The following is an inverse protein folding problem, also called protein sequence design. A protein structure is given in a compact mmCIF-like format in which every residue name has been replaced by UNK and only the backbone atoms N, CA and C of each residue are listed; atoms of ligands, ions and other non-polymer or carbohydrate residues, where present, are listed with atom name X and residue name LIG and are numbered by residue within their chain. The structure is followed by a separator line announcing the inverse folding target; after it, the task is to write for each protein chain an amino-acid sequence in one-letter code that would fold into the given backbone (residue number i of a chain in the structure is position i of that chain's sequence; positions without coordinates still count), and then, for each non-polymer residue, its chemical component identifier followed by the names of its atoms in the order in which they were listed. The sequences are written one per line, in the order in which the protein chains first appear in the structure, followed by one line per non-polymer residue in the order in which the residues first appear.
data_IF_583426572836
#
_entry.id   IF_583426572836
#
_cell.length_a   1.000
_cell.length_b   1.000
_cell.length_c   1.000
_cell.angle_alpha   90.00
_cell.angle_beta   90.00
_cell.angle_gamma   90.00
#
_symmetry.space_group_name_H-M   'P 1'
#
loop_
_entity.id
_entity.type
_entity.pdbx_description
1 polymer ?
#
# COMPACT_ATOMS: atom_id res chain seq x y z
N UNK A 1 -4.74 -1.34 -20.57
CA UNK A 1 -4.10 -2.20 -18.83
C UNK A 1 -2.69 -2.60 -19.82
N UNK A 2 -2.56 -3.70 -20.65
CA UNK A 2 -2.26 -4.13 -21.20
C UNK A 2 -0.72 -3.24 -21.50
N UNK A 3 -0.70 -2.24 -21.71
CA UNK A 3 0.94 -1.72 -21.96
C UNK A 3 1.15 -1.22 -21.04
N UNK A 4 0.76 -0.97 -19.94
CA UNK A 4 0.85 -0.69 -18.23
C UNK A 4 1.55 -1.71 -18.06
N UNK A 5 0.86 -3.22 -18.23
CA UNK A 5 1.37 -4.12 -17.09
C UNK A 5 2.98 -4.47 -18.27
N UNK A 6 3.09 -4.68 -19.39
CA UNK A 6 4.20 -4.59 -19.77
C UNK A 6 5.09 -3.65 -19.83
N UNK A 7 4.96 -2.12 -19.80
CA UNK A 7 6.14 -1.47 -19.47
C UNK A 7 6.48 -1.58 -18.22
N UNK A 8 5.63 -2.17 -17.21
CA UNK A 8 6.25 -2.29 -15.63
C UNK A 8 6.99 -3.33 -15.76
N UNK A 9 6.64 -4.79 -16.43
CA UNK A 9 7.35 -5.82 -16.46
C UNK A 9 8.86 -5.24 -17.00
N UNK A 10 8.99 -4.58 -18.34
CA UNK A 10 10.31 -3.42 -18.74
C UNK A 10 10.95 -3.00 -17.81
N UNK A 11 9.87 -2.23 -16.91
CA UNK A 11 11.13 -1.61 -15.90
C UNK A 11 11.32 -2.71 -14.91
N UNK A 12 10.94 -3.90 -14.23
CA UNK A 12 11.14 -4.51 -13.70
C UNK A 12 12.97 -5.01 -14.32
N UNK A 13 12.69 -5.90 -15.34
CA UNK A 13 13.34 -6.55 -16.36
C UNK A 13 14.97 -5.38 -15.90
N UNK A 14 14.44 -4.08 -16.52
CA UNK A 14 15.67 -3.34 -16.61
C UNK A 14 16.37 -2.65 -15.35
N UNK A 15 15.64 -2.09 -14.56
CA UNK A 15 16.04 -0.82 -13.71
C UNK A 15 15.84 -1.96 -12.00
N UNK A 16 14.57 -2.56 -11.62
CA UNK A 16 15.08 -3.16 -10.46
C UNK A 16 14.01 -4.19 -9.90
N UNK A 17 13.96 -4.96 -8.95
CA UNK A 17 12.88 -5.96 -8.51
C UNK A 17 12.03 -4.86 -7.31
N UNK A 18 12.56 -3.64 -6.74
CA UNK A 18 12.03 -3.00 -6.20
C UNK A 18 10.87 -2.07 -6.60
N UNK A 19 11.11 -1.69 -7.70
CA UNK A 19 9.88 -0.92 -8.23
C UNK A 19 8.83 -2.09 -8.96
N UNK A 20 8.90 -3.02 -8.79
CA UNK A 20 8.14 -3.75 -8.66
C UNK A 20 7.22 -4.03 -7.61
N UNK A 21 7.83 -4.06 -6.78
CA UNK A 21 7.16 -4.42 -4.81
C UNK A 21 6.05 -3.04 -4.75
N UNK A 22 6.75 -1.61 -4.91
CA UNK A 22 6.59 -0.28 -5.30
C UNK A 22 5.07 -0.42 -5.77
N UNK A 23 5.10 -0.67 -7.09
CA UNK A 23 3.64 -0.67 -7.85
C UNK A 23 2.70 -1.75 -7.60
N UNK A 24 3.29 -2.66 -7.04
CA UNK A 24 2.19 -3.99 -6.35
C UNK A 24 1.70 -3.10 -4.99
N UNK A 25 2.35 -2.68 -4.33
CA UNK A 25 2.22 -1.99 -2.75
C UNK A 25 1.21 -0.67 -3.33
N UNK A 26 1.42 0.09 -4.37
CA UNK A 26 0.56 1.13 -4.89
C UNK A 26 -0.98 0.70 -5.15
N UNK A 27 -0.67 -0.11 -6.14
CA UNK A 27 -1.76 -1.07 -6.78
C UNK A 27 -2.79 -1.51 -5.56
N UNK A 28 -2.43 -2.14 -4.73
CA UNK A 28 -3.08 -3.05 -3.74
C UNK A 28 -3.94 -1.70 -3.10
N UNK A 29 -2.80 -1.00 -2.19
CA UNK A 29 -3.26 0.23 -1.52
C UNK A 29 -4.66 0.96 -2.51
N UNK A 30 -3.97 1.37 -3.63
CA UNK A 30 -5.73 2.07 -4.41
C UNK A 30 -6.82 0.90 -4.69
N UNK A 31 -6.79 -0.44 -4.94
CA UNK A 31 -7.45 -1.40 -5.16
C UNK A 31 -8.06 -1.79 -4.16
N UNK A 32 -7.96 -1.93 -2.52
CA UNK A 32 -8.26 -2.03 -1.25
C UNK A 32 -9.34 -0.79 -0.95
N UNK A 33 -8.77 0.24 -1.46
CA UNK A 33 -9.36 1.56 -1.00
C UNK A 33 -10.72 1.98 -1.89
N UNK A 34 -10.40 1.56 -3.13
CA UNK A 34 -11.16 1.69 -4.42
C UNK A 34 -12.70 0.71 -3.88
N UNK A 35 -12.54 -0.66 -3.74
CA UNK A 35 -13.52 -1.49 -3.20
C UNK A 35 -13.49 -1.90 -1.73
N UNK A 36 -14.41 -0.83 -1.71
CA UNK A 36 -14.58 -1.11 0.41
C UNK A 36 -15.61 -2.32 0.58
N UNK A 37 -15.89 -3.24 -0.60
CA UNK A 37 -16.67 -4.40 -0.09
C UNK A 37 -15.88 -5.48 -0.27
N UNK A 38 -14.69 -5.57 -1.11
CA UNK A 38 -13.71 -6.58 -1.76
C UNK A 38 -13.40 -7.30 -0.46
N UNK A 39 -13.65 -8.37 -0.34
CA UNK A 39 -13.17 -9.68 0.91
C UNK A 39 -12.05 -10.76 -0.30
N UNK A 40 -11.48 -10.49 0.18
CA UNK A 40 -10.14 -11.28 -0.79
C UNK A 40 -10.33 -12.37 0.31
N UNK A 41 -10.29 -13.59 -0.29
CA UNK A 41 -10.62 -15.22 -0.30
C UNK A 41 -9.10 -15.48 0.00
N UNK A 42 -9.25 -16.28 1.18
CA UNK A 42 -7.38 -16.75 1.86
C UNK A 42 -6.34 -17.04 0.78
N UNK A 43 -7.18 -18.39 -0.41
CA UNK A 43 -6.57 -19.31 -1.54
C UNK A 43 -6.47 -18.47 -2.68
N UNK A 44 -6.95 -16.96 -2.51
CA UNK A 44 -6.78 -16.01 -4.16
C UNK A 44 -5.29 -15.13 -3.23
N UNK A 45 -5.59 -15.06 -2.24
CA UNK A 45 -3.86 -14.28 -1.45
C UNK A 45 -2.96 -15.26 -1.66
N UNK A 46 -2.87 -16.80 -1.49
CA UNK A 46 -2.03 -17.83 -1.71
C UNK A 46 -1.57 -17.99 -3.14
N UNK A 47 -2.50 -18.28 -4.14
CA UNK A 47 -2.24 -18.15 -5.66
C UNK A 47 -1.39 -17.21 -5.71
N UNK A 48 -1.65 -15.34 -5.33
CA UNK A 48 -0.99 -14.38 -5.99
C UNK A 48 0.29 -14.45 -5.45
N UNK A 49 0.39 -14.95 -3.98
CA UNK A 49 1.93 -14.77 -3.22
C UNK A 49 2.62 -15.83 -4.11
N UNK A 50 2.19 -16.91 -4.32
CA UNK A 50 3.09 -17.89 -5.30
C UNK A 50 3.13 -17.48 -6.72
N UNK A 51 2.25 -16.77 -7.43
CA UNK A 51 2.76 -16.44 -8.43
C UNK A 51 3.21 -15.10 -8.54
N UNK A 52 3.61 -14.30 -7.58
CA UNK A 52 4.59 -12.61 -7.23
C UNK A 52 5.77 -13.70 -6.86
N UNK A 53 5.97 -14.74 -5.82
CA UNK A 53 7.34 -14.99 -6.01
C UNK A 53 8.02 -16.05 -7.08
N UNK A 54 7.04 -16.81 -7.93
CA UNK A 54 7.38 -17.62 -8.75
C UNK A 54 7.75 -16.46 -10.40
N UNK A 55 7.45 -15.33 -10.64
CA UNK A 55 7.47 -14.57 -11.06
C UNK A 55 8.71 -13.51 -10.64
N UNK A 56 9.14 -13.37 -9.31
CA UNK A 56 10.19 -12.77 -8.64
C UNK A 56 11.24 -13.40 -9.08
N UNK A 57 11.28 -14.73 -8.28
CA UNK A 57 12.45 -15.82 -8.55
C UNK A 57 13.17 -16.08 -10.47
N UNK A 58 11.71 -16.19 -11.23
CA UNK A 58 12.39 -16.22 -12.59
C UNK A 58 13.03 -15.29 -13.09
N UNK A 59 12.26 -13.81 -12.83
CA UNK A 59 13.63 -12.50 -12.84
C UNK A 59 14.71 -12.68 -12.46
N UNK A 60 14.77 -12.83 -10.87
CA UNK A 60 16.29 -13.01 -10.15
C UNK A 60 17.24 -14.26 -11.43
N UNK A 61 16.42 -15.63 -11.41
CA UNK A 61 16.98 -16.56 -12.18
C UNK A 61 18.16 -15.76 -13.52
N UNK A 62 17.60 -15.34 -14.21
CA UNK A 62 17.36 -14.58 -15.30
C UNK A 62 18.63 -13.27 -15.01
N UNK A 63 18.33 -12.93 -13.96
CA UNK A 63 19.64 -11.56 -14.25
C UNK A 63 20.98 -12.16 -12.80
N UNK A 64 20.77 -12.88 -12.27
CA UNK A 64 21.48 -13.16 -11.15
C UNK A 64 22.24 -14.89 -11.23
N UNK A 65 21.68 -15.56 -12.37
CA UNK A 65 21.82 -17.26 -11.96
C UNK A 65 24.06 -17.28 -12.16
N UNK A 66 24.36 -16.32 -13.04
CA UNK A 66 25.86 -16.64 -12.87
C UNK A 66 26.01 -16.09 -11.97
N UNK A 67 25.64 -15.41 -10.70
CA UNK A 67 26.37 -15.35 -9.73
C UNK A 67 26.35 -16.04 -8.81
N UNK A 68 24.96 -16.77 -8.20
CA UNK A 68 25.49 -18.16 -7.81
C UNK A 68 25.99 -19.42 -8.29
N UNK A 69 25.73 -19.46 -9.46
CA UNK A 69 26.86 -20.77 -10.24
C UNK A 69 28.17 -20.36 -9.90
N UNK A 70 28.67 -19.24 -9.49
CA UNK A 70 29.91 -19.19 -9.54
C UNK A 70 30.25 -19.59 -8.04
N UNK A 71 29.13 -19.35 -7.07
CA UNK A 71 29.23 -20.11 -5.72
C UNK A 71 28.96 -21.41 -5.50
N UNK A 72 28.88 -22.26 -6.55
CA UNK A 72 28.28 -23.66 -6.56
C UNK A 72 26.83 -24.32 -6.00
N UNK A 73 25.89 -23.04 -6.45
CA UNK A 73 24.41 -23.08 -6.24
C UNK A 73 23.99 -23.27 -7.86
N UNK A 74 23.94 -24.55 -8.17
CA UNK A 74 23.16 -24.70 -9.39
C UNK A 74 21.87 -25.09 -9.70
N UNK A 75 21.18 -25.22 -9.02
CA UNK A 75 19.34 -25.22 -8.19
C UNK A 75 18.86 -24.28 -8.41
N UNK A 76 17.85 -23.65 -8.94
CA UNK A 76 16.99 -22.99 -9.17
C UNK A 76 16.34 -22.65 -8.28
N UNK A 77 15.61 -23.99 -7.16
CA UNK A 77 15.41 -23.83 -6.11
C UNK A 77 15.99 -23.47 -4.75
N UNK A 78 17.45 -23.75 -4.57
CA UNK A 78 18.31 -23.66 -3.78
C UNK A 78 18.92 -21.73 -3.96
N UNK A 79 19.19 -21.06 -5.29
CA UNK A 79 19.44 -19.94 -5.26
C UNK A 79 18.01 -19.23 -4.48
N UNK A 80 16.50 -19.22 -4.80
CA UNK A 80 15.82 -18.64 -3.92
C UNK A 80 15.91 -18.86 -3.05
N UNK A 81 15.91 -20.12 -2.00
CA UNK A 81 15.80 -20.20 -0.62
C UNK A 81 17.46 -19.22 -0.25
N UNK A 82 18.10 -19.24 -0.93
CA UNK A 82 19.45 -18.17 -0.68
C UNK A 82 19.01 -16.63 -0.85
N UNK A 83 18.20 -16.35 -1.37
CA UNK A 83 17.40 -14.91 -2.09
C UNK A 83 16.65 -14.43 -0.65
N UNK A 84 15.88 -15.72 -0.21
CA UNK A 84 14.92 -15.47 0.38
C UNK A 84 16.00 -15.37 1.88
N UNK A 85 17.07 -16.05 2.47
CA UNK A 85 17.56 -15.94 3.66
C UNK A 85 18.52 -14.68 3.31
N UNK A 86 18.81 -14.33 2.47
CA UNK A 86 20.00 -12.79 1.83
C UNK A 86 18.94 -11.73 2.18
N UNK A 87 17.57 -11.69 1.49
CA UNK A 87 16.28 -10.69 1.77
C UNK A 87 16.18 -10.56 2.99
N UNK A 88 15.59 -11.64 3.27
CA UNK A 88 14.65 -11.42 5.35
C UNK A 88 15.48 -11.92 6.03
N UNK A 89 15.96 -13.23 6.32
CA UNK A 89 17.11 -13.37 7.17
C UNK A 89 17.80 -12.91 7.39
N UNK A 90 18.64 -12.12 6.51
CA UNK A 90 20.28 -11.38 7.27
C UNK A 90 19.51 -9.92 8.27
N UNK A 91 19.13 -9.11 7.53
CA UNK A 91 18.42 -7.92 8.09
C UNK A 91 17.88 -8.17 9.27
N UNK A 92 17.15 -9.29 9.73
CA UNK A 92 16.45 -9.67 10.92
C UNK A 92 17.39 -10.29 11.91
N UNK A 93 18.37 -11.50 11.42
CA UNK A 93 20.17 -11.73 12.36
C UNK A 93 20.88 -10.71 12.93
N UNK A 94 20.85 -9.62 11.47
CA UNK A 94 21.85 -8.66 11.91
C UNK A 94 21.58 -7.64 12.98
N UNK A 95 19.95 -7.40 12.61
CA UNK A 95 19.02 -6.57 14.51
C UNK A 95 19.27 -7.38 15.31
N UNK A 96 19.20 -8.91 15.45
CA UNK A 96 19.30 -9.57 16.81
C UNK A 96 20.28 -9.31 17.17
N UNK A 97 21.39 -9.43 16.66
CA UNK A 97 22.93 -9.69 16.74
C UNK A 97 23.33 -8.38 17.79
N UNK A 98 22.99 -7.15 16.46
CA UNK A 98 23.50 -6.12 17.95
C UNK A 98 22.34 -5.79 18.83
N UNK A 99 20.90 -6.11 18.14
CA UNK A 99 20.14 -5.94 19.94
C UNK A 99 21.10 -6.95 20.79
N UNK A 100 21.18 -7.74 20.89
CA UNK A 100 22.33 -8.84 21.45
C UNK A 100 23.31 -7.81 22.16
N UNK A 101 23.72 -7.72 21.15
CA UNK A 101 25.23 -6.95 21.75
C UNK A 101 25.32 -6.21 22.72
N UNK A 102 24.42 -4.95 22.15
CA UNK A 102 23.34 -4.27 23.27
C UNK A 102 23.13 -4.35 24.84
N UNK A 103 22.74 -5.26 24.88
CA UNK A 103 21.69 -5.57 25.96
C UNK A 103 22.82 -6.23 26.85
N UNK A 104 23.90 -6.92 25.84
CA UNK A 104 25.17 -7.76 26.60
C UNK A 104 26.21 -6.32 27.30
N UNK A 105 26.25 -5.12 26.77
CA UNK A 105 26.77 -4.11 27.08
C UNK A 105 28.02 -4.66 25.85
N UNK A 106 27.96 -5.18 25.58
CA UNK A 106 29.52 -5.69 24.46
C UNK A 106 29.33 -4.47 23.14
N UNK A 107 28.24 -3.89 22.80
CA UNK A 107 28.23 -3.11 21.91
C UNK A 107 27.76 -1.71 22.23
N UNK A 108 28.93 -0.93 22.85
CA UNK A 108 27.81 0.65 23.66
C UNK A 108 28.37 1.51 22.61
N UNK A 109 27.70 2.52 21.66
CA UNK A 109 27.73 3.72 20.95
C UNK A 109 27.69 5.04 21.80
N UNK A 110 28.88 5.78 21.87
CA UNK A 110 28.01 6.87 22.51
C UNK A 110 27.85 7.91 21.15
N UNK A 111 26.85 7.89 21.25
CA UNK A 111 25.98 8.87 20.34
C UNK A 111 26.16 10.16 20.98
N UNK A 112 26.59 11.23 19.82
CA UNK A 112 26.54 12.82 20.53
C UNK A 112 25.23 13.62 19.78
N UNK A 113 23.70 13.92 20.70
CA UNK A 113 23.16 14.02 19.53
C UNK A 113 22.77 14.94 17.96
N UNK A 114 23.58 15.82 18.45
CA UNK A 114 23.94 16.78 17.10
C UNK A 114 24.58 16.06 15.40
N UNK A 115 25.39 16.03 16.00
CA UNK A 115 25.86 14.60 14.99
C UNK A 115 25.19 13.49 14.67
N UNK A 116 24.21 13.11 15.44
CA UNK A 116 22.85 11.76 15.39
C UNK A 116 22.10 12.00 14.03
N UNK A 117 21.78 13.74 14.01
CA UNK A 117 20.56 14.49 13.37
C UNK A 117 21.02 13.91 12.32
N UNK A 118 22.34 13.68 11.38
CA UNK A 118 22.99 12.79 10.47
C UNK A 118 22.20 11.72 9.74
N UNK A 119 21.83 10.87 10.81
CA UNK A 119 21.11 9.74 10.72
C UNK A 119 19.91 9.70 10.01
N UNK A 120 18.99 11.04 9.91
CA UNK A 120 17.93 11.34 9.34
C UNK A 120 18.28 12.42 7.94
N UNK A 121 18.80 12.79 7.70
CA UNK A 121 19.51 13.39 6.90
C UNK A 121 19.59 12.65 5.44
N UNK A 122 19.42 13.40 4.56
CA UNK A 122 19.51 12.31 3.24
C UNK A 122 20.18 12.77 2.36
N UNK A 123 20.94 11.43 2.11
CA UNK A 123 22.33 11.37 1.30
C UNK A 123 22.31 12.86 0.03
N UNK A 124 21.73 13.34 -0.28
CA UNK A 124 21.68 14.51 -1.32
C UNK A 124 22.23 15.67 -0.48
N UNK A 125 21.89 15.68 0.76
CA UNK A 125 22.17 16.89 2.11
C UNK A 125 23.83 16.62 2.23
N UNK A 126 24.18 15.26 2.77
CA UNK A 126 25.13 14.83 2.91
C UNK A 126 26.33 13.98 1.84
N UNK A 127 26.86 14.66 1.01
CA UNK A 127 27.11 13.68 0.24
C UNK A 127 28.58 12.21 0.56
N UNK A 128 29.26 12.94 1.64
CA UNK A 128 30.16 11.88 2.66
C UNK A 128 29.87 10.53 2.85
N UNK A 129 28.09 10.83 2.71
CA UNK A 129 27.58 9.42 3.35
C UNK A 129 27.51 8.15 2.29
N UNK A 130 28.28 8.37 1.54
CA UNK A 130 27.36 7.41 -0.06
C UNK A 130 29.05 6.63 -0.02
N UNK A 131 29.90 6.78 0.63
CA UNK A 131 31.19 5.57 0.90
C UNK A 131 31.18 4.13 1.79
N UNK A 132 29.73 4.25 2.50
CA UNK A 132 29.30 3.40 3.79
C UNK A 132 28.90 2.32 3.54
N UNK A 133 29.10 1.99 2.10
CA UNK A 133 28.48 0.55 2.22
C UNK A 133 29.86 -0.75 2.00
N UNK A 134 31.40 0.04 1.91
CA UNK A 134 32.30 -0.74 1.57
C UNK A 134 32.76 -0.73 3.08
N UNK A 135 32.95 -2.37 3.49
CA UNK A 135 33.35 -2.84 4.32
C UNK A 135 32.92 -4.18 4.39
N UNK A 136 33.48 -5.06 5.25
CA UNK A 136 32.92 -6.58 5.72
C UNK A 136 32.10 -6.48 6.61
N UNK A 137 31.31 -7.25 6.89
CA UNK A 137 30.44 -7.04 7.79
C UNK A 137 30.60 -7.28 8.82
N UNK A 138 31.68 -8.07 9.63
CA UNK A 138 32.34 -8.04 10.66
C UNK A 138 32.46 -6.80 11.49
N UNK A 139 33.40 -5.65 10.16
CA UNK A 139 33.66 -4.60 10.43
C UNK A 139 32.79 -4.02 10.68
N UNK A 140 31.60 -3.70 10.16
CA UNK A 140 30.42 -3.19 10.10
C UNK A 140 29.61 -2.93 11.36
N UNK A 141 29.48 -4.35 11.31
CA UNK A 141 28.67 -5.02 13.11
C UNK A 141 29.30 -5.65 13.97
N UNK A 142 30.48 -5.82 14.07
CA UNK A 142 31.32 -6.44 14.93
C UNK A 142 31.14 -8.09 15.15
N UNK A 143 31.14 -8.64 15.89
CA UNK A 143 30.84 -10.48 15.78
C UNK A 143 30.00 -11.07 15.40
N UNK A 144 29.13 -10.41 14.64
CA UNK A 144 27.64 -10.76 14.41
C UNK A 144 27.58 -11.95 13.08
N UNK A 145 27.78 -13.09 13.29
CA UNK A 145 28.54 -14.35 12.36
C UNK A 145 27.19 -14.14 11.53
N UNK A 146 27.26 -13.86 10.30
CA UNK A 146 26.42 -13.59 9.06
C UNK A 146 27.21 -14.86 7.79
N UNK A 147 26.76 -15.53 7.26
CA UNK A 147 27.25 -15.88 6.06
C UNK A 147 27.59 -14.43 4.74
N UNK A 148 28.97 -14.87 4.42
CA UNK A 148 29.78 -13.78 3.57
C UNK A 148 29.03 -13.98 2.31
N UNK A 149 28.12 -14.31 2.05
CA UNK A 149 26.83 -14.79 0.51
C UNK A 149 25.78 -13.99 1.25
N UNK A 150 25.46 -13.35 2.14
CA UNK A 150 24.36 -13.25 2.81
C UNK A 150 24.55 -11.34 3.19
N UNK A 151 24.39 -10.29 2.22
CA UNK A 151 25.36 -9.26 1.90
C UNK A 151 23.82 -8.33 2.26
N UNK A 152 22.77 -8.43 1.97
CA UNK A 152 21.86 -7.60 2.53
C UNK A 152 21.96 -7.09 3.82
N UNK A 153 21.58 -5.46 4.29
CA UNK A 153 21.78 -4.45 5.77
C UNK A 153 21.00 -4.86 6.45
N UNK A 154 20.77 -4.38 7.75
CA UNK A 154 19.74 -3.95 8.46
C UNK A 154 19.87 -2.43 8.93
N UNK A 155 18.63 -1.73 8.59
CA UNK A 155 18.65 -0.26 8.71
C UNK A 155 18.66 0.13 9.61
N UNK A 156 18.02 -0.82 11.20
CA UNK A 156 18.17 -0.47 12.49
C UNK A 156 19.56 -0.65 12.83
N UNK A 157 20.34 -1.71 12.53
CA UNK A 157 21.84 -1.95 12.90
C UNK A 157 23.11 -1.24 12.54
N UNK A 158 22.76 -0.15 10.97
CA UNK A 158 23.51 1.27 10.39
C UNK A 158 23.23 2.22 10.96
N UNK A 159 22.20 2.27 11.38
CA UNK A 159 21.81 3.48 12.07
C UNK A 159 22.50 3.11 13.85
N UNK A 160 22.19 2.22 14.72
CA UNK A 160 22.75 2.20 16.11
C UNK A 160 24.13 2.29 15.85
N UNK A 161 24.65 0.99 15.22
CA UNK A 161 26.44 1.04 15.23
C UNK A 161 27.06 2.58 14.79
N UNK A 162 26.46 3.89 13.80
CA UNK A 162 26.56 4.51 13.59
C UNK A 162 26.19 6.27 14.50
N UNK A 163 25.70 5.90 15.04
CA UNK A 163 24.93 7.25 15.61
C UNK A 163 24.25 6.56 17.43
N UNK A 164 24.46 5.70 17.22
CA UNK A 164 23.86 4.90 18.82
C UNK A 164 22.62 5.34 19.10
N UNK A 165 21.49 5.47 20.44
CA UNK A 165 20.52 5.31 21.17
C UNK A 165 19.70 7.18 20.28
N UNK A 166 20.93 8.26 20.11
CA UNK A 166 20.26 9.37 18.99
C UNK A 166 19.60 9.20 18.48
N UNK A 167 20.79 8.34 17.06
CA UNK A 167 19.89 8.46 15.84
C UNK A 167 19.01 7.32 16.07
N UNK A 168 18.73 6.46 16.87
CA UNK A 168 17.83 5.28 16.62
C UNK A 168 16.82 6.13 16.98
N UNK A 169 16.54 7.16 17.73
CA UNK A 169 15.55 8.02 18.24
C UNK A 169 15.08 9.33 17.18
N UNK A 170 15.99 9.11 16.31
CA UNK A 170 15.41 10.54 15.57
C UNK A 170 15.08 9.79 14.34
N UNK A 171 15.12 8.29 13.95
CA UNK A 171 14.74 7.84 12.96
C UNK A 171 13.33 7.28 13.34
N UNK A 172 13.04 6.63 14.62
CA UNK A 172 11.61 7.23 15.19
C UNK A 172 10.66 7.79 14.99
N UNK A 173 11.55 9.08 14.95
CA UNK A 173 10.91 10.13 14.74
C UNK A 173 10.06 10.17 13.33
N UNK A 174 10.92 10.00 12.16
CA UNK A 174 10.61 10.56 11.15
C UNK A 174 9.60 9.27 10.43
N UNK A 175 9.67 7.69 11.34
CA UNK A 175 9.08 7.20 11.38
C UNK A 175 7.58 7.04 11.38
N UNK A 176 7.44 7.82 12.67
CA UNK A 176 6.34 8.54 13.43
C UNK A 176 5.82 9.35 12.51
N UNK A 177 6.38 10.63 11.87
CA UNK A 177 5.99 11.54 10.99
C UNK A 177 5.00 11.15 9.74
N UNK A 178 6.28 9.88 9.30
CA UNK A 178 5.67 9.13 8.20
C UNK A 178 4.37 8.22 7.93
N UNK A 179 4.03 7.75 9.53
CA UNK A 179 3.38 7.06 9.77
C UNK A 179 1.81 7.73 10.07
N UNK A 180 2.24 9.17 10.82
CA UNK A 180 1.02 10.23 10.38
C UNK A 180 0.17 11.05 8.99
N UNK A 181 1.49 11.01 8.71
CA UNK A 181 1.59 11.63 7.17
C UNK A 181 0.73 10.56 6.21
N UNK A 182 1.05 9.11 6.81
CA UNK A 182 0.26 8.29 6.01
C UNK A 182 -1.28 8.32 5.91
N UNK A 183 -1.43 8.39 7.63
CA UNK A 183 -2.68 8.02 8.28
C UNK A 183 -3.34 9.89 7.28
N UNK A 184 -3.36 10.86 7.49
CA UNK A 184 -3.81 12.09 6.52
C UNK A 184 -4.16 12.02 5.27
N UNK A 185 -2.63 11.43 4.51
CA UNK A 185 -3.15 11.11 2.65
C UNK A 185 -3.88 10.18 2.32
N UNK A 186 -4.12 9.19 3.60
CA UNK A 186 -5.34 8.32 3.39
C UNK A 186 -6.53 8.67 3.66
N UNK A 187 -6.67 9.55 3.94
CA UNK A 187 -8.26 10.45 3.92
C UNK A 187 -8.61 11.04 2.70
N UNK A 188 -7.75 11.68 1.99
CA UNK A 188 -8.37 12.01 0.67
C UNK A 188 -9.17 11.32 -0.60
N UNK A 189 -9.85 11.30 -0.71
CA UNK A 189 -10.31 10.66 -1.88
C UNK A 189 -9.92 10.51 -3.34
N UNK A 190 -8.94 11.62 -3.71
CA UNK A 190 -8.36 12.42 -4.64
C UNK A 190 -6.98 11.39 -4.78
N UNK A 191 -6.17 11.88 -6.22
CA UNK A 191 -5.34 11.35 -6.85
C UNK A 191 -4.04 11.96 -5.25
N UNK A 192 -4.31 12.55 -4.62
CA UNK A 192 -3.35 13.01 -3.46
C UNK A 192 -3.33 11.74 -2.44
N UNK A 193 -4.27 10.67 -2.43
CA UNK A 193 -4.00 9.21 -1.72
C UNK A 193 -2.29 8.58 -2.28
N UNK A 194 -2.27 8.72 -3.26
CA UNK A 194 -0.93 7.89 -3.70
C UNK A 194 0.08 8.07 -2.71
N UNK A 195 0.28 9.45 -2.13
CA UNK A 195 1.57 9.70 -1.44
C UNK A 195 1.29 8.89 0.20
N UNK A 196 0.22 8.68 0.80
CA UNK A 196 -0.74 7.46 1.60
C UNK A 196 1.09 6.40 0.84
N UNK A 197 0.42 5.61 -0.06
CA UNK A 197 1.28 4.13 -0.56
C UNK A 197 2.77 4.75 -0.65
N UNK A 198 2.79 5.75 -0.86
CA UNK A 198 4.64 5.89 -0.78
C UNK A 198 5.25 6.24 0.61
N UNK A 199 4.25 6.64 1.55
CA UNK A 199 4.58 6.36 2.61
C UNK A 199 4.67 5.19 3.16
N UNK A 200 3.73 4.33 3.26
CA UNK A 200 3.43 3.39 3.37
C UNK A 200 4.50 2.43 2.61
N UNK A 201 4.73 2.43 1.91
CA UNK A 201 6.38 1.54 1.14
C UNK A 201 7.61 2.25 1.69
N UNK A 202 7.71 3.50 2.19
CA UNK A 202 9.03 3.65 2.76
C UNK A 202 9.05 3.41 4.50
N UNK A 203 8.18 2.96 5.02
CA UNK A 203 7.89 2.22 6.29
C UNK A 203 8.02 1.27 6.07
N UNK A 204 7.49 0.03 5.33
CA UNK A 204 7.56 -0.92 4.83
C UNK A 204 8.75 -1.76 4.26
N UNK A 205 9.88 -0.74 4.01
CA UNK A 205 11.46 -0.55 3.58
C UNK A 205 12.39 -0.91 5.21
N UNK A 206 11.67 -0.25 6.24
CA UNK A 206 12.35 0.36 6.91
C UNK A 206 13.26 -0.70 7.38
N UNK A 207 13.10 -2.07 8.09
CA UNK A 207 13.38 -3.32 8.32
C UNK A 207 15.01 -3.40 7.92
N UNK A 208 15.19 -3.16 6.16
CA UNK A 208 16.16 -3.46 5.80
C UNK A 208 16.78 -2.66 5.64
N UNK A 209 16.30 -1.49 4.75
CA UNK A 209 17.02 -0.31 4.76
C UNK A 209 16.21 1.19 4.62
N UNK A 210 16.84 2.24 5.81
CA UNK A 210 16.31 3.58 6.05
C UNK A 210 16.11 4.46 4.64
N UNK A 211 15.24 4.65 3.86
CA UNK A 211 15.00 5.32 2.61
C UNK A 211 14.56 6.34 2.67
N UNK A 212 14.74 6.95 3.99
CA UNK A 212 14.35 8.56 3.85
C UNK A 212 15.95 8.92 3.73
N UNK A 213 16.55 8.45 4.88
CA UNK A 213 17.99 8.54 4.61
C UNK A 213 19.00 8.62 3.10
N UNK A 214 18.56 7.47 2.43
CA UNK A 214 18.84 7.15 1.31
C UNK A 214 18.33 8.54 0.33
N UNK A 215 17.72 9.06 0.59
CA UNK A 215 17.21 9.94 -0.36
C UNK A 215 16.08 9.78 -1.32
N UNK A 216 15.82 8.46 -1.34
CA UNK A 216 15.02 7.45 -2.36
C UNK A 216 13.38 7.94 -2.08
N UNK A 217 12.83 8.28 -0.53
CA UNK A 217 11.85 8.51 -0.26
C UNK A 217 11.15 9.97 -0.55
N UNK A 218 11.61 10.34 -0.31
CA UNK A 218 11.98 12.01 -0.72
C UNK A 218 11.42 12.01 -2.53
N UNK A 219 12.63 11.64 -3.45
CA UNK A 219 12.48 11.45 -4.56
C UNK A 219 10.87 11.05 -5.14
N UNK A 220 10.87 9.63 -4.58
CA UNK A 220 9.46 9.29 -4.89
C UNK A 220 8.11 10.23 -4.89
N UNK A 221 8.43 11.00 -3.25
CA UNK A 221 7.25 11.91 -3.01
C UNK A 221 7.07 12.96 -4.07
N UNK A 222 8.39 13.54 -4.09
CA UNK A 222 8.51 14.38 -5.23
C UNK A 222 7.90 14.21 -6.60
N UNK A 223 8.24 12.98 -7.24
CA UNK A 223 7.80 12.92 -8.53
C UNK A 223 6.26 12.77 -8.83
N UNK A 224 5.73 12.27 -7.40
CA UNK A 224 4.13 11.55 -7.10
C UNK A 224 3.87 13.45 -7.15
N UNK A 225 4.18 14.06 -6.63
CA UNK A 225 3.59 16.16 -6.64
C UNK A 225 3.79 16.11 -8.00
N UNK A 226 5.17 15.98 -8.55
CA UNK A 226 4.92 16.70 -10.04
C UNK A 226 4.13 15.73 -11.07
N UNK A 227 3.70 14.27 -10.86
CA UNK A 227 2.69 13.62 -11.47
C UNK A 227 1.02 14.16 -11.16
N UNK A 228 1.14 14.58 -10.37
CA UNK A 228 0.01 15.37 -9.70
C UNK A 228 -0.24 16.48 -10.26
N UNK A 229 0.45 17.86 -10.40
CA UNK A 229 0.54 18.80 -10.71
C UNK A 229 0.19 18.57 -12.35
N UNK A 230 1.03 17.53 -13.26
CA UNK A 230 0.75 17.55 -14.63
C UNK A 230 -0.49 16.90 -15.05
N UNK A 231 -1.27 16.09 -14.07
CA UNK A 231 -2.61 15.66 -14.26
C UNK A 231 -3.39 16.85 -14.03
N UNK A 232 -3.48 17.49 -13.16
CA UNK A 232 -4.09 18.98 -13.21
C UNK A 232 -4.20 19.64 -13.83
N UNK A 233 -2.75 20.14 -14.30
CA UNK A 233 -2.51 20.60 -15.61
C UNK A 233 -3.38 20.15 -17.04
N UNK A 234 -2.95 18.76 -17.46
CA UNK A 234 -3.88 18.36 -18.41
C UNK A 234 -5.20 18.38 -18.38
N UNK A 235 -5.57 17.52 -17.19
CA UNK A 235 -7.06 18.04 -17.09
C UNK A 235 -7.98 19.35 -17.28
N UNK A 236 -7.18 20.57 -16.75
CA UNK A 236 -7.97 22.01 -17.22
C UNK A 236 -7.31 22.24 -18.59
N UNK A 237 -6.48 21.44 -19.38
CA UNK A 237 -6.46 21.83 -20.60
C UNK A 237 -7.38 21.13 -21.38
N UNK A 238 -7.80 19.93 -21.08
CA UNK A 238 -8.72 19.16 -21.48
C UNK A 238 -10.52 20.03 -21.29
N UNK A 239 -10.58 20.13 -20.16
CA UNK A 239 -11.90 21.22 -19.74
C UNK A 239 -12.01 22.61 -20.80
N UNK A 240 -10.57 22.95 -21.46
CA UNK A 240 -11.13 24.05 -22.70
C UNK A 240 -11.52 23.78 -23.85
N UNK A 241 -11.18 22.27 -23.91
CA UNK A 241 -11.56 21.68 -25.42
C UNK A 241 -12.82 20.99 -25.20
N UNK A 242 -13.99 21.24 -25.28
CA UNK A 242 -15.22 20.65 -25.30
C UNK A 242 -15.47 19.65 -26.08
N UNK A 243 -14.70 19.18 -26.94
CA UNK A 243 -14.58 17.87 -27.82
C UNK A 243 -13.91 17.06 -26.82
N UNK A 244 -12.97 16.79 -25.80
CA UNK A 244 -12.65 15.98 -25.35
C UNK A 244 -12.89 15.32 -23.85
N UNK A 245 -14.36 16.23 -23.91
CA UNK A 245 -14.86 16.35 -22.29
C UNK A 245 -15.02 14.79 -22.17
N UNK A 246 -14.28 13.97 -21.45
CA UNK A 246 -14.79 12.56 -20.89
C UNK A 246 -16.16 12.99 -20.42
N UNK A 247 -16.89 12.79 -20.85
CA UNK A 247 -18.63 12.61 -20.15
C UNK A 247 -18.42 11.60 -18.95
N UNK A 248 -18.94 11.88 -17.69
CA UNK A 248 -18.84 10.97 -16.17
C UNK A 248 -19.59 10.14 -16.68
N UNK A 249 -19.47 8.95 -16.76
CA UNK A 249 -20.35 7.41 -16.85
C UNK A 249 -21.11 7.67 -15.95
N UNK A 250 -22.67 8.37 -16.34
CA UNK A 250 -23.85 8.01 -15.63
C UNK A 250 -24.03 6.17 -15.65
N UNK A 251 -23.78 5.22 -14.59
CA UNK A 251 -24.46 4.48 -14.49
C UNK A 251 -26.08 4.57 -14.39
N UNK A 252 -26.41 4.39 -15.91
CA UNK A 252 -28.16 3.98 -15.96
C UNK A 252 -28.59 3.18 -14.65
N UNK A 253 -29.07 3.79 -13.75
CA UNK A 253 -29.73 3.17 -12.94
C UNK A 253 -30.82 2.02 -13.68
N UNK A 254 -30.79 1.20 -13.50
CA UNK A 254 -31.78 0.21 -14.32
C UNK A 254 -32.92 0.02 -13.70
N UNK A 255 -34.03 0.97 -13.88
CA UNK A 255 -34.96 0.69 -12.84
C UNK A 255 -35.67 -0.60 -13.28
N UNK A 256 -35.82 -1.67 -12.14
CA UNK A 256 -36.52 -2.84 -12.46
C UNK A 256 -38.33 -2.01 -12.23
N UNK A 257 -38.52 -2.32 -14.03
CA UNK A 257 -40.11 -2.44 -14.30
C UNK A 257 -40.60 -3.31 -13.77
N UNK A 258 -41.97 -2.62 -12.74
CA UNK A 258 -42.47 -3.76 -12.22
C UNK A 258 -43.30 -5.28 -12.77
N UNK A 259 -43.54 -6.18 -12.30
CA UNK A 259 -44.08 -7.57 -12.61
C UNK A 259 -45.34 -7.42 -11.67
N UNK A 260 -46.40 -6.94 -12.66
CA UNK A 260 -48.00 -6.23 -11.85
C UNK A 260 -48.40 -8.13 -11.97
N UNK A 261 -48.90 -8.26 -10.42
CA UNK A 261 -49.03 -9.18 -10.39
C UNK A 261 -50.67 -9.17 -10.64
N UNK A 262 -51.04 -10.00 -11.82
CA UNK A 262 -52.22 -10.09 -12.76
C UNK A 262 -52.97 -11.42 -11.94
N UNK A 263 -53.90 -11.06 -10.92
CA UNK A 263 -54.57 -12.34 -9.86
C UNK A 263 -55.84 -12.46 -10.92
N UNK A 264 -56.07 -13.47 -11.51
CA UNK A 264 -56.92 -14.22 -13.21
C UNK A 264 -57.86 -14.18 -12.20
N UNK A 265 -59.25 -13.50 -13.08
CA UNK A 265 -60.40 -14.17 -12.59
C UNK A 265 -60.79 -15.61 -13.67
N UNK A 266 -61.30 -16.50 -12.62
CA UNK A 266 -62.07 -17.35 -13.37
C UNK A 266 -63.52 -17.59 -12.73
N UNK A 267 -64.38 -17.56 -13.64
CA UNK A 267 -65.86 -17.74 -13.77
C UNK A 267 -66.59 -18.45 -12.68
N UNK A 268 -67.60 -17.70 -12.51
CA UNK A 268 -69.27 -18.83 -12.27
C UNK A 268 -69.69 -18.88 -10.77
N UNK A 269 -70.63 -18.62 -10.33
CA UNK A 269 -71.40 -19.26 -9.29
C UNK A 269 -72.76 -17.39 -9.27
N UNK A 270 -73.72 -17.70 -9.76
CA UNK A 270 -74.89 -17.14 -9.62
C UNK A 270 -75.86 -17.80 -8.56
N UNK A 271 -75.89 -17.09 -7.81
CA UNK A 271 -76.71 -17.43 -6.72
C UNK A 271 -77.35 -16.09 -5.84
N UNK A 272 -78.51 -15.57 -6.23
CA UNK A 272 -79.41 -13.97 -4.93
C UNK A 272 -80.78 -15.29 -4.94
N UNK A 273 -81.11 -15.15 -3.52
CA UNK A 273 -82.13 -14.22 -3.78
C UNK A 273 -82.13 -13.49 -2.21
N UNK A 274 -83.58 -13.21 -1.80
CA UNK A 274 -83.60 -11.44 -1.49
C UNK A 274 -84.49 -11.07 -0.27
N UNK A 275 -83.53 -10.66 0.74
CA UNK A 275 -84.67 -9.71 1.94
C UNK A 275 -83.95 -8.00 2.86
N UNK A 276 -84.51 -7.78 2.93
CA UNK A 276 -84.95 -6.18 3.56
C UNK A 276 -84.20 -4.76 2.83
N UNK A 277 -85.09 -4.45 2.51
CA UNK A 277 -86.10 -3.34 2.52
C UNK A 277 -85.41 -2.12 3.83
N UNK A 278 -85.12 -1.30 3.10
CA UNK A 278 -85.35 0.59 3.35
C UNK A 278 -85.33 0.62 4.52
N UNK A 279 -84.59 2.23 4.81
CA UNK A 279 -84.92 3.30 5.10
C UNK A 279 -84.06 4.26 5.07
N UNK A 280 -84.02 5.02 4.33
CA UNK A 280 -84.52 6.35 4.07
C UNK A 280 -84.15 7.15 5.40
N UNK A 281 -82.97 8.25 5.67
CA UNK A 281 -83.20 9.33 5.84
C UNK A 281 -82.10 9.84 6.52
N UNK A 282 -81.68 11.24 5.12
CA UNK A 282 -81.08 12.57 5.63
C UNK A 282 -80.04 12.75 6.57
N UNK A 283 -79.59 13.76 5.64
CA UNK A 283 -78.14 15.03 5.13
C UNK A 283 -78.72 15.54 6.32
N UNK A 284 -77.66 16.88 6.30
CA UNK A 284 -76.26 17.50 6.96
C UNK A 284 -76.81 18.62 7.70
N UNK A 285 -76.13 19.37 9.02
CA UNK A 285 -76.15 20.17 9.75
C UNK A 285 -75.54 20.32 10.85
N UNK A 286 -73.92 21.59 10.55
CA UNK A 286 -74.18 22.59 11.98
C UNK A 286 -73.45 21.57 12.96
N UNK A 287 -72.84 21.95 14.11
CA UNK A 287 -71.68 23.16 14.14
C UNK A 287 -70.86 23.25 14.78
N UNK A 288 -69.81 24.15 15.09
CA UNK A 288 -68.80 24.61 16.32
C UNK A 288 -69.00 24.19 17.47
N UNK A 289 -68.28 23.83 18.32
CA UNK A 289 -68.08 24.36 19.39
C UNK A 289 -66.96 23.41 20.32
N UNK A 290 -66.05 24.47 20.55
CA UNK A 290 -65.09 24.11 22.18
C UNK A 290 -64.57 23.47 22.20
N UNK A 291 -62.86 23.05 22.08
CA UNK A 291 -62.46 24.19 23.46
C UNK A 291 -61.76 23.39 24.21
N UNK A 292 -61.17 23.20 24.87
CA UNK A 292 -60.12 22.96 26.09
C UNK A 292 -59.67 21.59 26.51
N UNK A 293 -58.22 21.41 26.97
CA UNK A 293 -57.88 20.92 28.19
C UNK A 293 -57.78 19.24 27.22
N UNK A 294 -56.36 18.56 27.52
CA UNK A 294 -55.16 18.37 28.67
C UNK A 294 -54.00 18.24 28.09
#
# INVERSE_FOLDING_TARGET
MLWNVLLLLANVALASRLSLILALLVYVFLFVRTNRGFRLKWWVAVIAFFALFGGLTAFNYARNAGYYERHGVENAMEMNAYQLAAYLGTPIQVSLGVADQISTGKLAVAGDPFLSLQAIAPTFVDFEKVNLGTGTKDERYGSVSVADNLTTNSAFADTYVRYGWWGATYTLLVLALAAFGFGVFARYRSVVSIFAAVLLYGFAEYWRIFLFNQGILVFLLLVTAAGLIVSLAVKAALDRWPQYRVRPFTLKRRETRGTRARTVQSAGGDSRPPSLRRADTINPSDSADASERS
#
